data_IF_787467745441
#
_entry.id   IF_787467745441
#
_cell.length_a   1.000
_cell.length_b   1.000
_cell.length_c   1.000
_cell.angle_alpha   90.00
_cell.angle_beta   90.00
_cell.angle_gamma   90.00
#
_symmetry.space_group_name_H-M   'P 1'
#
loop_
_entity.id
_entity.type
_entity.pdbx_description
1 polymer ?
#
# COMPACT_ATOMS: atom_id res chain seq x y z
N UNK A 1 9.21 -4.54 -22.99
CA UNK A 1 8.49 -3.21 -21.48
C UNK A 1 8.42 -3.91 -20.80
N UNK A 2 8.71 -3.96 -19.77
CA UNK A 2 7.72 -5.52 -18.74
C UNK A 2 6.98 -4.57 -17.35
N UNK A 3 6.05 -4.90 -17.28
CA UNK A 3 4.75 -4.71 -16.51
C UNK A 3 5.61 -5.45 -14.89
N UNK A 4 5.47 -4.79 -14.31
CA UNK A 4 5.73 -5.42 -12.96
C UNK A 4 4.55 -5.20 -11.62
N UNK A 5 4.21 -6.31 -11.00
CA UNK A 5 3.05 -5.98 -10.21
C UNK A 5 3.22 -6.59 -9.02
N UNK A 6 2.95 -5.71 -8.03
CA UNK A 6 3.08 -5.34 -6.46
C UNK A 6 1.47 -5.77 -5.69
N UNK A 7 1.85 -7.02 -4.87
CA UNK A 7 0.27 -7.30 -4.47
C UNK A 7 0.63 -6.99 -2.77
N UNK A 8 -0.69 -6.22 -2.33
CA UNK A 8 -0.81 -5.62 -1.07
C UNK A 8 -2.53 -6.74 -0.64
N UNK A 9 -1.95 -7.43 0.45
CA UNK A 9 -3.37 -8.24 1.18
C UNK A 9 -3.92 -7.64 2.12
N UNK A 10 -4.96 -7.28 2.27
CA UNK A 10 -5.96 -6.91 3.65
C UNK A 10 -5.63 -8.38 4.59
N UNK A 11 -5.80 -8.21 5.94
CA UNK A 11 -5.36 -9.13 6.93
C UNK A 11 -6.79 -9.63 7.63
N UNK A 12 -7.86 -8.80 7.10
CA UNK A 12 -9.31 -9.18 8.10
C UNK A 12 -10.63 -9.10 6.58
N UNK A 13 -9.96 -9.03 5.79
CA UNK A 13 -11.12 -9.42 4.39
C UNK A 13 -10.17 -9.92 3.25
N UNK A 14 -11.05 -10.39 2.05
CA UNK A 14 -10.76 -10.81 0.83
C UNK A 14 -9.93 -9.89 -0.01
N UNK A 15 -9.91 -8.47 0.42
CA UNK A 15 -9.26 -6.74 0.01
C UNK A 15 -7.71 -7.01 -0.63
N UNK A 16 -7.23 -7.19 -1.75
CA UNK A 16 -6.32 -6.55 -2.08
C UNK A 16 -5.84 -5.40 -2.96
N UNK A 17 -5.07 -5.31 -3.03
CA UNK A 17 -4.20 -3.89 -3.64
C UNK A 17 -3.57 -4.27 -4.67
N UNK A 18 -3.56 -4.13 -5.59
CA UNK A 18 -2.35 -4.25 -6.46
C UNK A 18 -1.79 -3.13 -7.21
N UNK A 19 -0.61 -2.90 -7.35
CA UNK A 19 0.48 -1.68 -7.38
C UNK A 19 0.99 -2.18 -8.86
N UNK A 20 0.62 -1.51 -9.71
CA UNK A 20 0.73 -2.04 -11.22
C UNK A 20 1.77 -1.27 -11.71
N UNK A 21 3.31 -1.52 -11.69
CA UNK A 21 4.39 -0.43 -12.27
C UNK A 21 3.98 -0.49 -14.30
N UNK A 22 3.91 0.37 -14.67
CA UNK A 22 4.25 0.13 -16.21
C UNK A 22 5.52 0.67 -16.84
N UNK A 23 5.91 1.63 -17.48
CA UNK A 23 7.02 1.87 -18.15
C UNK A 23 7.56 3.29 -17.47
N UNK A 24 8.31 3.35 -16.29
CA UNK A 24 9.39 4.26 -16.07
C UNK A 24 8.57 4.45 -14.88
N UNK A 25 8.05 5.87 -13.94
CA UNK A 25 7.31 6.28 -12.81
C UNK A 25 6.21 6.24 -12.76
N UNK A 26 5.26 5.32 -14.22
CA UNK A 26 4.23 5.26 -14.41
C UNK A 26 3.42 4.32 -13.29
N UNK A 27 2.75 4.51 -12.47
CA UNK A 27 1.64 3.64 -11.67
C UNK A 27 0.39 3.30 -12.16
N UNK A 28 -0.16 2.44 -11.31
CA UNK A 28 -1.44 2.17 -11.30
C UNK A 28 -2.01 1.71 -10.27
N UNK A 29 -2.94 2.00 -9.27
CA UNK A 29 -3.63 1.27 -8.17
C UNK A 29 -5.17 0.22 -8.88
N UNK A 30 -4.82 -0.88 -8.55
CA UNK A 30 -6.34 -1.74 -8.74
C UNK A 30 -6.68 -2.34 -7.73
N UNK A 31 -8.10 -2.32 -7.21
CA UNK A 31 -8.53 -2.68 -6.08
C UNK A 31 -8.79 -4.42 -6.82
N UNK A 32 -8.46 -5.27 -5.71
CA UNK A 32 -8.72 -6.63 -5.99
C UNK A 32 -9.69 -7.60 -5.03
N UNK A 33 -10.76 -7.81 -5.40
CA UNK A 33 -11.52 -8.77 -4.30
C UNK A 33 -11.59 -10.13 -4.98
N UNK A 34 -10.20 -10.81 -3.55
CA UNK A 34 -9.91 -12.38 -3.97
C UNK A 34 -11.03 -13.21 -3.67
N UNK A 35 -12.03 -12.77 -3.27
CA UNK A 35 -13.12 -13.38 -3.19
C UNK A 35 -13.89 -13.64 -3.93
N UNK A 36 -14.19 -13.17 -5.28
CA UNK A 36 -14.57 -13.49 -6.90
C UNK A 36 -13.70 -13.27 -7.82
N UNK A 37 -12.68 -13.15 -7.47
CA UNK A 37 -11.26 -12.20 -8.20
C UNK A 37 -12.04 -11.40 -9.63
N UNK A 38 -12.37 -10.23 -8.71
CA UNK A 38 -13.23 -8.88 -9.57
C UNK A 38 -12.11 -7.64 -9.33
N UNK A 39 -11.76 -7.38 -10.62
CA UNK A 39 -10.58 -6.07 -10.57
C UNK A 39 -11.82 -4.72 -10.73
N UNK A 40 -10.81 -3.74 -10.08
CA UNK A 40 -11.72 -2.53 -10.06
C UNK A 40 -10.47 -1.04 -10.44
N UNK A 41 -10.87 -0.28 -11.39
CA UNK A 41 -9.84 -0.01 -12.24
C UNK A 41 -9.43 1.10 -10.98
N UNK A 42 -8.76 1.78 -10.37
CA UNK A 42 -7.90 3.07 -9.89
C UNK A 42 -6.97 3.73 -10.57
N UNK A 43 -6.72 4.76 -9.69
CA UNK A 43 -6.02 6.28 -10.82
C UNK A 43 -4.14 5.47 -10.67
N UNK A 44 -4.07 6.22 -12.13
CA UNK A 44 -2.80 6.59 -12.61
C UNK A 44 -2.01 7.71 -11.63
N UNK A 45 -0.85 7.79 -11.26
CA UNK A 45 0.17 8.16 -10.82
C UNK A 45 1.70 8.47 -11.96
N UNK A 46 2.62 9.33 -11.62
CA UNK A 46 3.44 9.09 -12.64
C UNK A 46 4.62 9.87 -11.66
N UNK A 47 4.61 9.12 -10.52
CA UNK A 47 6.07 9.14 -9.83
C UNK A 47 6.66 8.29 -9.31
N UNK A 48 8.14 7.99 -8.50
CA UNK A 48 8.63 7.13 -8.38
C UNK A 48 7.61 6.75 -6.92
N UNK A 49 7.67 5.08 -7.12
CA UNK A 49 7.13 4.54 -5.41
C UNK A 49 8.02 3.85 -4.76
N UNK A 50 8.26 3.49 -3.75
CA UNK A 50 9.13 2.96 -2.67
C UNK A 50 8.11 1.75 -2.71
N UNK A 51 7.94 0.22 -3.12
CA UNK A 51 7.23 -0.49 -3.04
C UNK A 51 7.22 -1.36 -1.77
N UNK A 52 8.33 -1.16 -1.24
CA UNK A 52 9.19 -1.73 0.09
C UNK A 52 8.87 -0.97 1.50
N UNK A 53 8.23 -0.09 1.33
CA UNK A 53 7.74 1.72 2.10
C UNK A 53 6.60 1.82 1.91
N UNK A 54 5.75 1.14 1.16
CA UNK A 54 4.31 0.65 1.40
C UNK A 54 3.48 -0.06 2.13
N UNK A 55 2.43 0.26 2.64
CA UNK A 55 1.55 -0.67 3.39
C UNK A 55 -0.05 -0.77 3.32
N UNK A 56 -1.18 -1.87 3.16
CA UNK A 56 -2.55 -1.98 2.93
C UNK A 56 -2.63 -1.68 4.53
N UNK A 57 -4.48 -1.42 4.74
CA UNK A 57 -4.29 -1.49 5.87
C UNK A 57 -5.34 -2.55 6.37
N UNK A 58 -6.07 -3.09 7.23
CA UNK A 58 -6.00 -4.55 7.97
C UNK A 58 -7.56 -4.57 6.67
N UNK A 59 -8.67 -3.79 7.14
CA UNK A 59 -9.62 -3.70 6.52
C UNK A 59 -9.54 -3.58 4.82
N UNK A 60 -8.57 -2.97 4.33
CA UNK A 60 -8.21 -3.20 2.84
C UNK A 60 -9.03 -1.51 2.25
N UNK A 61 -9.55 -0.31 3.02
CA UNK A 61 -9.98 0.41 2.75
C UNK A 61 -8.75 1.57 2.32
N UNK A 62 -8.01 1.78 3.30
CA UNK A 62 -6.41 2.62 3.39
C UNK A 62 -5.45 1.86 2.99
N UNK A 63 -4.43 3.14 1.65
CA UNK A 63 -3.34 2.88 1.37
C UNK A 63 -2.32 4.11 1.46
N UNK A 64 -1.07 3.41 2.31
CA UNK A 64 0.36 4.25 2.57
C UNK A 64 1.02 3.82 1.75
N UNK A 65 1.59 4.94 1.24
CA UNK A 65 2.39 4.51 0.24
C UNK A 65 3.73 5.90 0.36
N UNK A 66 4.86 5.31 0.00
CA UNK A 66 6.25 6.35 0.09
C UNK A 66 6.50 6.82 -1.80
N UNK A 67 6.26 8.30 -1.77
CA UNK A 67 6.67 8.29 -3.69
C UNK A 67 7.14 9.28 -3.68
N UNK A 68 8.24 9.66 -4.43
CA UNK A 68 9.25 10.54 -5.14
C UNK A 68 8.57 11.40 -6.13
N UNK A 69 8.95 12.69 -6.15
CA UNK A 69 8.86 12.89 -7.54
C UNK A 69 9.95 14.22 -7.50
N UNK A 70 10.66 14.16 -7.06
CA UNK A 70 11.98 15.29 -6.96
C UNK A 70 11.77 16.90 -7.08
N UNK A 71 10.26 17.37 -6.30
CA UNK A 71 10.47 18.65 -5.93
C UNK A 71 10.98 19.34 -5.19
N UNK A 72 11.87 19.13 -4.93
CA UNK A 72 12.59 19.62 -3.69
C UNK A 72 12.27 20.82 -2.85
N UNK A 73 11.91 21.88 -3.89
CA UNK A 73 11.41 23.58 -3.56
C UNK A 73 9.99 23.74 -3.24
N UNK A 74 8.86 22.15 -3.27
CA UNK A 74 7.59 22.10 -3.12
C UNK A 74 7.46 22.23 -1.44
N UNK A 75 6.17 21.88 -0.81
CA UNK A 75 5.77 21.98 0.19
C UNK A 75 5.96 20.53 0.51
N UNK A 76 5.55 19.26 -0.56
CA UNK A 76 6.07 18.03 -0.26
C UNK A 76 7.77 17.38 0.04
N UNK A 77 8.61 19.00 -0.42
CA UNK A 77 10.04 18.11 -0.52
C UNK A 77 10.66 17.18 -0.98
N UNK A 78 9.95 17.01 -2.65
CA UNK A 78 10.64 15.78 -2.90
C UNK A 78 9.88 14.37 -3.20
N UNK A 79 10.02 13.83 -1.98
CA UNK A 79 9.94 12.88 -1.64
C UNK A 79 9.00 12.99 0.28
N UNK A 80 7.85 11.83 -0.10
CA UNK A 80 6.67 11.96 1.12
C UNK A 80 6.01 10.93 1.30
N UNK A 81 5.09 10.71 2.45
CA UNK A 81 4.76 9.61 2.66
C UNK A 81 3.33 10.56 2.79
N UNK A 82 2.19 9.40 1.85
CA UNK A 82 0.75 9.37 1.33
C UNK A 82 -0.02 8.61 2.19
N UNK A 83 -1.03 8.67 2.84
CA UNK A 83 -2.34 7.74 3.65
C UNK A 83 -3.18 8.55 1.98
N UNK A 84 -3.86 7.57 1.30
CA UNK A 84 -4.85 7.07 0.71
C UNK A 84 -6.27 6.46 0.89
N UNK A 85 -7.46 6.88 0.26
CA UNK A 85 -8.05 5.55 -0.03
C UNK A 85 -7.89 4.78 -1.09
N UNK A 86 -8.23 3.68 -0.90
CA UNK A 86 -8.28 2.94 -2.02
C UNK A 86 -9.35 2.59 -2.86
N UNK A 87 -9.03 2.39 -4.56
CA UNK A 87 -8.37 2.83 -5.13
C UNK A 87 -7.41 3.75 -6.08
N UNK A 88 -7.17 4.71 -4.88
CA UNK A 88 -7.03 5.87 -5.55
C UNK A 88 -5.65 6.62 -4.36
N UNK A 89 -4.87 7.12 -5.30
CA UNK A 89 -3.68 7.94 -4.72
C UNK A 89 -3.68 9.51 -3.95
N UNK A 90 -5.28 9.47 -4.83
CA UNK A 90 -5.58 11.40 -3.97
C UNK A 90 -5.16 10.91 -2.46
N UNK A 91 -4.39 12.43 -1.58
CA UNK A 91 -4.00 12.31 -0.48
C UNK A 91 -5.03 12.73 0.68
N UNK A 92 -5.51 11.93 1.50
CA UNK A 92 -6.21 12.33 2.95
C UNK A 92 -5.26 12.64 3.80
N UNK A 93 -3.67 12.49 4.22
CA UNK A 93 -2.99 12.55 4.45
C UNK A 93 -1.40 13.19 3.84
N UNK A 94 -0.75 13.28 3.94
CA UNK A 94 0.68 13.97 3.26
C UNK A 94 2.18 14.24 4.18
N UNK A 95 2.89 13.57 4.37
CA UNK A 95 3.80 13.96 5.04
C UNK A 95 5.41 14.10 4.35
N UNK A 96 5.97 15.29 4.02
CA UNK A 96 7.39 15.16 3.71
C UNK A 96 7.95 14.74 4.48
N UNK A 97 9.00 14.03 3.78
CA UNK A 97 10.08 13.57 4.01
C UNK A 97 11.87 14.63 3.40
N UNK A 98 11.74 14.74 2.10
CA UNK A 98 12.65 15.81 2.11
C UNK A 98 14.14 14.92 1.58
N UNK A 99 14.03 13.96 1.83
CA UNK A 99 15.07 12.61 1.28
C UNK A 99 14.63 11.48 1.35
N UNK A 100 14.81 10.08 0.73
CA UNK A 100 14.87 8.97 0.60
C UNK A 100 15.01 8.07 1.96
N UNK A 101 15.78 8.57 2.54
CA UNK A 101 16.86 7.88 3.78
C UNK A 101 15.79 7.45 4.76
N UNK A 102 14.22 7.89 4.49
CA UNK A 102 13.35 7.65 5.35
C UNK A 102 12.13 7.69 4.58
N UNK A 103 10.82 7.77 5.31
CA UNK A 103 9.25 7.68 4.87
C UNK A 103 8.94 6.28 4.81
N UNK A 104 7.47 6.12 4.16
CA UNK A 104 6.94 5.22 4.68
C UNK A 104 5.98 5.04 5.81
N UNK A 105 5.56 3.74 6.38
CA UNK A 105 4.93 3.52 7.25
C UNK A 105 4.24 2.31 7.16
N UNK A 106 3.42 1.48 8.33
CA UNK A 106 2.30 0.53 8.64
C UNK A 106 1.53 1.07 9.32
N UNK A 107 0.21 -0.05 8.90
CA UNK A 107 -0.94 0.63 9.92
C UNK A 107 -0.86 -0.37 11.29
N UNK A 108 -1.28 0.25 12.28
CA UNK A 108 -1.14 -0.70 14.04
C UNK A 108 -2.66 -1.01 13.70
N UNK A 109 -3.90 -0.92 12.92
CA UNK A 109 -4.96 -1.16 13.16
C UNK A 109 -5.67 -0.29 11.98
N UNK A 110 -7.32 -0.81 11.47
CA UNK A 110 -7.88 0.08 10.96
C UNK A 110 -8.09 1.72 10.72
N UNK A 111 -7.48 2.30 12.27
CA UNK A 111 -8.00 3.55 12.50
C UNK A 111 -6.56 4.11 13.07
N UNK A 112 -5.31 3.41 13.37
CA UNK A 112 -4.07 3.75 13.33
C UNK A 112 -3.01 3.23 12.66
N UNK A 113 -2.43 4.43 12.24
CA UNK A 113 -0.73 4.56 12.08
C UNK A 113 0.40 5.02 12.28
N UNK A 114 1.09 4.53 11.56
CA UNK A 114 2.79 4.90 11.75
C UNK A 114 3.14 5.69 10.57
N UNK A 115 4.05 6.22 10.42
CA UNK A 115 4.33 7.08 9.70
C UNK A 115 6.45 7.18 10.07
N UNK A 116 7.14 6.87 9.07
CA UNK A 116 8.88 6.74 9.23
C UNK A 116 9.41 7.77 9.25
N UNK A 117 8.90 9.15 9.36
CA UNK A 117 9.41 10.25 9.18
C UNK A 117 9.68 10.64 10.47
N UNK A 118 10.57 12.13 10.09
CA UNK A 118 11.19 12.79 11.28
C UNK A 118 10.24 12.74 12.36
N UNK A 119 10.45 13.18 13.54
CA UNK A 119 9.17 13.51 14.46
C UNK A 119 9.09 14.79 14.21
N UNK A 120 7.31 15.36 15.03
CA UNK A 120 6.79 16.49 14.22
C UNK A 120 6.38 16.77 12.95
N UNK A 121 6.80 16.59 12.08
CA UNK A 121 6.33 16.21 10.76
C UNK A 121 5.02 16.39 10.33
N UNK A 122 4.65 17.43 10.16
CA UNK A 122 2.90 18.11 9.61
C UNK A 122 1.73 17.19 8.79
N UNK A 123 1.07 17.09 8.94
CA UNK A 123 0.18 16.69 8.00
C UNK A 123 -0.39 17.53 6.69
N UNK A 124 0.05 17.83 6.09
CA UNK A 124 0.28 19.13 4.81
C UNK A 124 -1.75 19.19 4.71
N UNK A 125 -2.64 18.01 4.88
CA UNK A 125 -3.56 17.85 4.42
C UNK A 125 -4.23 17.68 4.91
N UNK A 126 -4.47 16.65 6.09
CA UNK A 126 -5.08 16.63 7.62
C UNK A 126 -6.60 16.46 6.82
N UNK A 127 -7.32 15.03 5.89
CA UNK A 127 -8.37 14.95 5.41
C UNK A 127 -8.76 13.50 5.73
N UNK A 128 -7.43 12.82 6.66
CA UNK A 128 -7.97 11.48 7.29
C UNK A 128 -9.15 11.26 7.97
N UNK A 129 -10.58 11.62 7.99
CA UNK A 129 -11.02 11.30 9.27
C UNK A 129 -11.49 9.97 9.38
N UNK A 130 -11.48 10.11 10.98
CA UNK A 130 -11.22 8.55 12.22
C UNK A 130 -9.55 8.11 11.40
N UNK A 131 -8.80 8.22 11.02
CA UNK A 131 -7.25 7.78 11.40
C UNK A 131 -6.35 8.55 12.09
N UNK A 132 -5.77 7.67 12.77
CA UNK A 132 -4.91 8.86 13.66
C UNK A 132 -3.89 8.21 13.57
N UNK A 133 -2.77 9.32 13.57
CA UNK A 133 -1.34 9.12 13.38
C UNK A 133 -0.79 9.06 15.18
N UNK A 134 -0.21 7.68 15.00
CA UNK A 134 0.52 7.17 16.33
C UNK A 134 1.84 7.51 16.25
N UNK A 135 2.89 8.52 17.22
CA UNK A 135 3.90 7.92 17.12
C UNK A 135 4.54 6.64 18.19
N UNK A 136 5.13 5.74 17.48
CA UNK A 136 5.54 4.67 17.75
C UNK A 136 5.39 3.86 18.86
N UNK A 137 3.92 2.91 18.90
CA UNK A 137 3.58 2.37 20.01
C UNK A 137 3.90 2.78 21.32
N UNK A 138 2.62 3.85 21.44
CA UNK A 138 1.80 4.22 23.10
C UNK A 138 1.64 2.54 23.85
N UNK A 139 2.72 1.66 24.56
CA UNK A 139 2.01 0.40 25.88
C UNK A 139 0.83 -0.23 25.46
N UNK A 140 0.38 -1.17 24.28
CA UNK A 140 -0.65 -1.40 24.49
C UNK A 140 0.27 -2.61 23.58
N UNK A 141 0.43 -3.65 23.46
CA UNK A 141 0.70 -4.66 22.30
C UNK A 141 2.27 -5.12 22.11
N UNK A 142 3.60 -4.89 22.71
CA UNK A 142 4.35 -5.32 22.87
C UNK A 142 4.66 -6.51 22.70
N UNK A 143 4.30 -7.44 21.53
CA UNK A 143 5.72 -9.11 21.88
C UNK A 143 6.34 -8.85 20.45
N UNK A 144 7.70 -8.41 20.57
CA UNK A 144 8.67 -8.76 19.37
C UNK A 144 9.22 -10.45 19.09
N UNK A 145 7.99 -10.49 18.06
CA UNK A 145 8.37 -12.25 17.44
C UNK A 145 7.21 -12.56 16.48
N UNK A 146 7.29 -12.07 15.23
CA UNK A 146 7.16 -12.44 14.09
C UNK A 146 8.02 -11.98 12.58
N UNK A 147 9.90 -11.90 13.29
CA UNK A 147 10.61 -13.10 12.48
C UNK A 147 10.35 -14.11 13.40
N UNK A 148 9.62 -15.07 12.18
CA UNK A 148 9.87 -16.61 12.00
C UNK A 148 9.02 -17.41 13.10
N UNK A 149 7.77 -18.43 12.88
CA UNK A 149 7.10 -19.32 12.98
C UNK A 149 5.91 -19.40 13.38
N UNK A 150 4.92 -19.98 13.19
CA UNK A 150 3.91 -20.62 13.39
C UNK A 150 3.46 -20.78 14.87
N UNK A 151 1.92 -20.25 14.99
CA UNK A 151 1.13 -20.59 16.21
C UNK A 151 0.30 -20.24 16.42
N UNK A 152 -1.17 -20.32 16.57
CA UNK A 152 -2.53 -20.54 17.18
C UNK A 152 -2.30 -19.47 17.89
N UNK A 153 -3.99 -18.83 18.04
CA UNK A 153 -5.59 -18.60 17.86
C UNK A 153 -6.03 -17.32 18.07
N UNK A 154 -7.29 -16.82 17.37
CA UNK A 154 -8.44 -17.47 16.78
C UNK A 154 -9.12 -16.58 16.29
N UNK A 155 -9.98 -17.24 15.33
CA UNK A 155 -10.39 -16.64 14.37
C UNK A 155 -11.23 -15.58 13.97
N UNK A 156 -10.83 -14.87 12.38
CA UNK A 156 -11.24 -14.30 11.98
C UNK A 156 -11.07 -15.19 10.53
N UNK A 157 -11.43 -15.45 9.68
CA UNK A 157 -10.84 -16.78 8.61
C UNK A 157 -10.69 -15.68 7.59
N UNK A 158 -9.48 -14.85 7.90
CA UNK A 158 -9.10 -14.36 6.22
C UNK A 158 -8.24 -15.79 5.89
N UNK A 159 -8.90 -15.74 4.74
CA UNK A 159 -8.10 -17.07 3.45
C UNK A 159 -6.56 -16.78 3.91
N UNK A 160 -6.04 -17.78 4.49
CA UNK A 160 -4.21 -17.61 4.31
C UNK A 160 -3.93 -17.40 2.89
N UNK A 161 -2.66 -16.47 3.06
CA UNK A 161 -2.41 -16.00 1.77
C UNK A 161 -2.23 -16.76 0.63
N UNK A 162 -3.31 -17.11 -0.18
CA UNK A 162 -3.24 -17.85 -1.43
C UNK A 162 -1.68 -17.15 -2.24
N UNK A 163 -1.14 -18.13 -2.33
CA UNK A 163 0.64 -18.08 -2.72
C UNK A 163 -0.32 -18.04 -4.59
N UNK A 164 -0.59 -16.67 -4.98
CA UNK A 164 -0.97 -15.89 -5.69
C UNK A 164 0.81 -15.83 -6.36
N UNK A 165 0.64 -15.71 -7.89
CA UNK A 165 1.99 -15.38 -8.81
C UNK A 165 1.83 -14.59 -9.55
N UNK A 166 2.91 -13.76 -9.79
CA UNK A 166 3.04 -12.85 -11.19
C UNK A 166 4.39 -12.60 -11.77
N UNK A 167 4.11 -13.14 -13.44
CA UNK A 167 4.61 -13.26 -13.94
C UNK A 167 4.47 -12.24 -15.51
N UNK A 168 5.28 -11.19 -15.89
CA UNK A 168 5.34 -10.51 -16.64
C UNK A 168 4.01 -9.59 -16.90
N UNK A 169 3.40 -8.94 -15.56
CA UNK A 169 2.26 -8.20 -16.27
C UNK A 169 0.79 -9.17 -15.59
N UNK A 170 1.27 -9.89 -15.46
CA UNK A 170 -0.58 -11.13 -15.35
C UNK A 170 0.00 -11.59 -13.86
N UNK A 171 -1.23 -11.85 -13.58
CA UNK A 171 -1.19 -12.52 -12.15
C UNK A 171 -2.20 -13.78 -12.22
N UNK A 172 -1.89 -14.79 -11.23
CA UNK A 172 -1.89 -15.96 -11.15
C UNK A 172 -2.80 -16.61 -10.09
N UNK A 173 -3.73 -17.39 -9.93
CA UNK A 173 -4.24 -18.44 -8.49
C UNK A 173 -3.38 -19.25 -8.24
N UNK A 174 -3.36 -19.82 -7.05
CA UNK A 174 -2.45 -20.71 -6.35
C UNK A 174 -2.59 -22.20 -7.13
N UNK A 175 -3.58 -22.33 -7.73
CA UNK A 175 -4.00 -23.61 -8.60
C UNK A 175 -3.16 -23.33 -10.42
N UNK A 176 -2.58 -22.27 -10.67
CA UNK A 176 -2.19 -21.49 -11.82
C UNK A 176 -2.72 -20.97 -12.91
N UNK A 177 -4.35 -21.27 -12.67
CA UNK A 177 -5.31 -20.35 -13.63
C UNK A 177 -5.20 -18.52 -13.13
N UNK A 178 -4.87 -18.38 -15.30
CA UNK A 178 -4.38 -16.80 -14.77
C UNK A 178 -5.85 -15.91 -14.69
N UNK A 179 -6.17 -15.27 -13.62
CA UNK A 179 -6.69 -14.74 -13.25
C UNK A 179 -6.99 -13.09 -14.47
N UNK A 180 -5.84 -12.50 -14.33
CA UNK A 180 -5.99 -11.33 -15.35
C UNK A 180 -4.68 -10.62 -16.21
N UNK A 181 -4.74 -10.50 -17.01
CA UNK A 181 -3.34 -10.16 -17.98
C UNK A 181 -3.32 -8.52 -18.20
N UNK A 182 -2.89 -7.86 -17.23
CA UNK A 182 -2.64 -6.18 -17.36
C UNK A 182 -1.58 -5.74 -18.20
N UNK A 183 -1.14 -6.18 -19.09
CA UNK A 183 -0.21 -6.12 -20.01
C UNK A 183 -0.74 -5.00 -21.04
N UNK A 184 -2.00 -5.17 -21.35
CA UNK A 184 -2.73 -4.52 -22.46
C UNK A 184 -3.42 -3.24 -22.15
N UNK A 185 -3.52 -2.90 -20.64
CA UNK A 185 -4.02 -1.78 -19.74
C UNK A 185 -3.48 -0.64 -21.01
N UNK A 186 -4.24 0.32 -21.27
CA UNK A 186 -4.28 1.43 -21.91
C UNK A 186 -3.51 2.23 -20.61
N UNK A 187 -2.71 3.08 -21.16
CA UNK A 187 -1.78 3.98 -20.38
C UNK A 187 -1.83 5.29 -20.78
N UNK A 188 -2.46 6.00 -19.48
CA UNK A 188 -3.19 7.75 -20.13
C UNK A 188 -2.11 8.68 -21.17
#
# INVERSE_FOLDING_TARGET
MSVQLHLFYASQTPAALILRQAQGPLWRLIGWDRATDTLSPGQWMQHDILVDRCALSPDGLHFLYFAVDEQWDRPAKGAYTVLSAVPNFDALALYPQGDVQGGGGYFVDNTHYVIQSPTGTPDLVGKAPGLKRVNSMSGAAMTPRAARGFGKRRNVTAPSPQNYTTEGGKLFAPDGRMIVDLTQMETP
#
